data_IF_900360218868
#
_entry.id   IF_900360218868
#
_cell.length_a   1.000
_cell.length_b   1.000
_cell.length_c   1.000
_cell.angle_alpha   90.00
_cell.angle_beta   90.00
_cell.angle_gamma   90.00
#
_symmetry.space_group_name_H-M   'P 1'
#
loop_
_entity.id
_entity.type
_entity.pdbx_description
1 polymer ?
#
# COMPACT_ATOMS: atom_id res chain seq x y z
N UNK A 1 61.87 -18.94 28.49
CA UNK A 1 62.04 -19.72 27.20
C UNK A 1 61.29 -19.31 25.88
N UNK A 2 61.71 -18.69 25.05
CA UNK A 2 61.71 -18.61 23.91
C UNK A 2 62.12 -19.83 23.04
N UNK A 3 62.18 -20.28 21.96
CA UNK A 3 61.87 -20.10 20.49
C UNK A 3 61.02 -20.12 19.87
N UNK A 4 61.02 -20.62 18.88
CA UNK A 4 61.03 -19.92 17.49
C UNK A 4 60.35 -19.94 16.12
N UNK A 5 60.63 -19.06 15.49
CA UNK A 5 60.31 -18.61 14.70
C UNK A 5 60.28 -19.80 12.95
N UNK A 6 59.47 -20.15 12.21
CA UNK A 6 60.17 -20.35 10.85
C UNK A 6 59.12 -20.21 10.08
N UNK A 7 59.43 -19.39 9.00
CA UNK A 7 58.15 -19.36 7.46
C UNK A 7 59.42 -19.55 6.59
N UNK A 8 59.16 -20.66 5.72
CA UNK A 8 59.81 -20.62 3.94
C UNK A 8 58.76 -20.35 2.96
N UNK A 9 58.87 -19.30 2.30
CA UNK A 9 58.55 -18.74 1.14
C UNK A 9 59.88 -19.76 0.13
N UNK A 10 59.04 -20.72 -0.61
CA UNK A 10 59.65 -20.52 -1.85
C UNK A 10 59.37 -21.49 -3.08
N UNK A 11 59.65 -20.93 -4.20
CA UNK A 11 59.46 -22.05 -5.41
C UNK A 11 58.13 -22.07 -6.31
N UNK A 12 57.70 -21.12 -6.82
CA UNK A 12 58.82 -20.90 -8.30
C UNK A 12 58.35 -21.79 -9.69
N UNK A 13 57.67 -20.83 -10.55
CA UNK A 13 58.05 -21.26 -11.83
C UNK A 13 57.17 -22.37 -13.00
N UNK A 14 56.67 -21.86 -13.84
CA UNK A 14 56.85 -22.01 -15.07
C UNK A 14 55.86 -22.82 -16.08
N UNK A 15 55.54 -22.01 -16.89
CA UNK A 15 54.89 -22.18 -18.48
C UNK A 15 53.65 -22.81 -18.87
N UNK A 16 52.99 -23.12 -20.14
CA UNK A 16 53.33 -22.54 -21.05
C UNK A 16 52.14 -21.65 -21.62
N UNK A 17 52.54 -20.80 -23.00
CA UNK A 17 51.43 -20.55 -23.74
C UNK A 17 51.35 -21.53 -24.97
N UNK A 18 49.76 -21.21 -25.24
CA UNK A 18 49.69 -21.64 -27.01
C UNK A 18 48.45 -20.65 -27.01
N UNK A 19 48.76 -19.71 -28.12
CA UNK A 19 47.90 -19.25 -29.03
C UNK A 19 47.21 -19.79 -30.16
N UNK A 20 45.83 -19.84 -30.53
CA UNK A 20 45.50 -19.76 -31.69
C UNK A 20 44.38 -19.02 -31.62
N UNK A 21 44.65 -17.68 -32.83
CA UNK A 21 43.58 -16.70 -33.41
C UNK A 21 43.08 -17.52 -34.63
N UNK A 22 42.28 -16.65 -35.11
CA UNK A 22 41.55 -16.31 -36.58
C UNK A 22 40.18 -17.42 -36.58
N UNK A 23 39.03 -16.52 -37.37
CA UNK A 23 39.03 -15.69 -37.92
C UNK A 23 37.66 -15.20 -38.01
N UNK A 24 37.43 -14.28 -37.77
CA UNK A 24 37.22 -13.17 -39.25
C UNK A 24 36.37 -13.56 -40.32
N UNK A 25 34.62 -12.34 -40.20
CA UNK A 25 34.16 -12.26 -41.62
C UNK A 25 32.94 -12.84 -42.19
N UNK A 26 32.05 -12.68 -42.35
CA UNK A 26 31.08 -12.92 -43.33
C UNK A 26 29.65 -13.09 -43.02
N UNK A 27 28.62 -12.10 -42.77
CA UNK A 27 27.78 -11.72 -43.67
C UNK A 27 26.84 -10.72 -43.66
N UNK A 28 26.90 -9.84 -43.42
CA UNK A 28 26.02 -8.79 -43.71
C UNK A 28 25.42 -9.09 -44.86
N UNK A 29 24.25 -9.39 -45.36
CA UNK A 29 23.41 -8.46 -46.54
C UNK A 29 22.33 -10.00 -46.36
N UNK A 30 21.02 -9.32 -45.92
CA UNK A 30 19.86 -10.07 -46.43
C UNK A 30 19.01 -9.23 -45.48
N UNK A 31 18.80 -7.85 -46.03
CA UNK A 31 17.63 -6.84 -45.19
C UNK A 31 17.49 -5.87 -46.11
N UNK A 32 16.94 -6.60 -47.57
CA UNK A 32 16.00 -5.79 -48.34
C UNK A 32 15.57 -6.44 -49.31
N UNK A 33 13.96 -6.98 -49.26
CA UNK A 33 12.86 -7.15 -49.94
C UNK A 33 12.00 -8.20 -49.30
N UNK A 34 11.00 -6.78 -48.52
CA UNK A 34 9.22 -7.35 -48.60
C UNK A 34 8.79 -6.31 -48.43
N UNK A 35 8.93 -5.05 -49.11
CA UNK A 35 7.59 -3.82 -48.93
C UNK A 35 7.21 -4.47 -50.43
N UNK A 36 5.99 -4.47 -50.41
CA UNK A 36 5.15 -4.58 -51.85
C UNK A 36 4.22 -5.88 -52.02
N UNK A 37 2.73 -5.11 -51.56
CA UNK A 37 1.78 -6.30 -51.45
C UNK A 37 0.88 -6.65 -50.65
N UNK A 38 -0.13 -5.63 -50.49
CA UNK A 38 -1.16 -5.35 -49.57
C UNK A 38 -2.10 -4.76 -50.32
N UNK A 39 -2.78 -4.66 -51.27
CA UNK A 39 -4.07 -4.59 -51.47
C UNK A 39 -5.06 -5.26 -51.82
N UNK A 40 -6.35 -5.04 -51.71
CA UNK A 40 -7.25 -5.68 -52.10
C UNK A 40 -7.43 -7.05 -50.85
N UNK A 41 -8.89 -6.96 -50.20
CA UNK A 41 -10.16 -7.37 -50.04
C UNK A 41 -10.74 -7.20 -48.53
N UNK A 42 -11.69 -6.26 -48.78
CA UNK A 42 -12.52 -5.33 -48.23
C UNK A 42 -13.84 -6.51 -48.52
N UNK A 43 -14.30 -7.44 -47.45
CA UNK A 43 -15.76 -7.48 -47.19
C UNK A 43 -15.77 -9.02 -46.63
N UNK A 44 -16.57 -8.54 -45.14
CA UNK A 44 -17.26 -9.43 -44.54
C UNK A 44 -17.04 -8.56 -43.13
N UNK A 45 -18.04 -8.18 -43.02
CA UNK A 45 -18.92 -7.59 -41.66
C UNK A 45 -19.84 -7.82 -41.78
N UNK A 46 -20.68 -7.67 -41.20
CA UNK A 46 -22.62 -7.44 -40.93
C UNK A 46 -22.99 -5.99 -40.71
N UNK A 47 -23.42 -5.38 -41.77
CA UNK A 47 -23.67 -4.20 -41.12
C UNK A 47 -24.99 -4.10 -40.41
N UNK A 48 -25.07 -3.67 -39.11
CA UNK A 48 -25.74 -3.31 -37.83
C UNK A 48 -26.10 -1.94 -38.19
N UNK A 49 -27.42 -1.75 -38.95
CA UNK A 49 -28.51 -0.49 -39.14
C UNK A 49 -29.04 0.15 -37.98
N UNK A 50 -28.65 1.30 -37.76
CA UNK A 50 -28.87 1.87 -36.43
C UNK A 50 -30.31 2.81 -36.87
N UNK A 51 -31.19 2.85 -36.05
CA UNK A 51 -32.84 3.63 -36.85
C UNK A 51 -32.93 5.22 -36.75
N UNK A 52 -31.84 5.59 -36.69
CA UNK A 52 -31.72 6.66 -36.45
C UNK A 52 -30.89 7.79 -37.17
N UNK A 53 -30.67 7.25 -38.79
CA UNK A 53 -29.86 8.13 -39.65
C UNK A 53 -31.01 7.84 -41.01
N UNK A 54 -31.86 8.73 -40.69
CA UNK A 54 -32.60 9.32 -42.39
C UNK A 54 -33.07 10.87 -42.18
N UNK A 55 -31.92 11.54 -42.29
CA UNK A 55 -32.65 13.26 -42.62
C UNK A 55 -32.39 13.27 -43.88
N UNK A 56 -33.32 13.21 -44.96
CA UNK A 56 -33.13 14.31 -46.14
C UNK A 56 -33.03 15.22 -45.85
N UNK A 57 -32.34 15.74 -47.11
CA UNK A 57 -31.72 17.42 -47.11
C UNK A 57 -32.87 17.88 -47.98
N UNK A 58 -33.58 19.18 -47.11
CA UNK A 58 -34.71 20.11 -47.80
C UNK A 58 -33.56 21.26 -48.60
N UNK A 59 -33.45 20.99 -50.01
CA UNK A 59 -33.62 22.34 -50.47
C UNK A 59 -34.19 23.13 -50.34
N UNK A 60 -34.36 24.75 -49.64
CA UNK A 60 -34.97 26.17 -49.76
C UNK A 60 -34.16 27.24 -50.04
N UNK A 61 -34.12 27.38 -51.45
CA UNK A 61 -34.20 28.10 -52.42
C UNK A 61 -34.72 29.87 -51.32
N UNK A 62 -34.19 30.75 -51.16
CA UNK A 62 -34.35 31.59 -50.20
C UNK A 62 -33.64 33.03 -50.24
N UNK A 63 -34.20 34.14 -51.15
CA UNK A 63 -34.04 35.66 -51.59
C UNK A 63 -32.99 36.16 -50.86
N UNK A 64 -32.16 37.27 -51.26
CA UNK A 64 -31.55 38.29 -50.87
C UNK A 64 -32.49 39.12 -50.02
N UNK A 65 -32.14 39.73 -49.25
CA UNK A 65 -32.32 40.74 -49.01
C UNK A 65 -31.64 41.67 -48.77
N UNK A 66 -31.82 43.05 -48.88
CA UNK A 66 -31.07 44.22 -49.01
C UNK A 66 -30.60 44.81 -47.72
N UNK A 67 -29.08 45.51 -48.18
CA UNK A 67 -28.35 46.03 -46.69
C UNK A 67 -29.13 46.79 -45.79
N UNK A 68 -28.51 46.51 -44.37
CA UNK A 68 -29.15 47.07 -43.46
C UNK A 68 -27.96 47.89 -42.65
N UNK A 69 -28.26 49.02 -41.92
CA UNK A 69 -27.00 49.57 -41.52
C UNK A 69 -26.52 48.97 -40.27
N UNK A 70 -24.69 48.84 -40.17
CA UNK A 70 -23.68 49.33 -39.23
C UNK A 70 -24.31 49.47 -38.08
N UNK A 71 -24.55 48.69 -36.97
CA UNK A 71 -24.41 49.34 -35.49
C UNK A 71 -22.89 49.67 -35.00
N UNK A 72 -22.54 50.58 -34.60
CA UNK A 72 -21.47 51.11 -33.79
C UNK A 72 -20.75 49.84 -32.73
N UNK A 73 -19.78 49.47 -32.89
CA UNK A 73 -19.09 48.83 -32.03
C UNK A 73 -18.84 49.74 -30.71
N UNK A 74 -19.85 48.94 -29.74
CA UNK A 74 -19.39 49.02 -28.17
C UNK A 74 -18.16 48.24 -27.92
N UNK A 75 -16.98 48.76 -27.39
CA UNK A 75 -16.62 48.12 -26.41
C UNK A 75 -16.76 47.64 -24.84
N UNK A 76 -16.76 46.53 -25.83
CA UNK A 76 -17.06 45.30 -24.34
C UNK A 76 -15.62 45.22 -24.12
N UNK A 77 -15.17 45.52 -23.10
CA UNK A 77 -14.02 45.35 -21.71
C UNK A 77 -13.88 43.67 -21.86
N UNK A 78 -13.07 43.07 -22.01
CA UNK A 78 -12.82 41.58 -21.72
C UNK A 78 -13.27 41.36 -20.16
N UNK A 79 -14.66 40.93 -19.96
CA UNK A 79 -15.44 40.17 -18.74
C UNK A 79 -13.72 39.81 -17.97
N UNK A 80 -13.46 40.07 -17.00
CA UNK A 80 -12.43 39.72 -16.35
C UNK A 80 -12.85 38.51 -15.35
N UNK A 81 -12.27 37.42 -15.79
CA UNK A 81 -12.66 36.04 -14.96
C UNK A 81 -13.27 36.59 -13.50
N UNK A 82 -14.68 36.19 -13.67
CA UNK A 82 -15.40 36.23 -12.41
C UNK A 82 -14.94 35.15 -11.70
N UNK A 83 -14.21 36.07 -10.32
CA UNK A 83 -13.95 35.39 -9.00
C UNK A 83 -14.69 33.91 -8.86
N UNK A 84 -14.60 32.73 -8.88
CA UNK A 84 -15.36 31.68 -8.35
C UNK A 84 -15.62 32.26 -6.64
N UNK A 85 -16.59 32.03 -6.18
CA UNK A 85 -16.69 32.19 -4.85
C UNK A 85 -16.31 31.03 -4.18
N UNK A 86 -15.51 31.24 -2.77
CA UNK A 86 -14.76 30.06 -2.47
C UNK A 86 -16.37 29.06 -1.41
N UNK A 87 -16.11 27.94 -1.50
CA UNK A 87 -17.25 27.19 -1.42
C UNK A 87 -17.63 27.22 0.24
N UNK A 88 -18.58 27.69 0.69
CA UNK A 88 -19.11 27.84 1.64
C UNK A 88 -18.84 26.62 2.48
N UNK A 89 -18.97 25.26 2.07
CA UNK A 89 -19.15 24.13 2.96
C UNK A 89 -17.93 23.02 2.34
N UNK A 90 -17.15 22.27 3.39
CA UNK A 90 -16.00 21.11 2.73
C UNK A 90 -16.84 19.80 3.14
N UNK A 91 -17.11 19.44 2.50
CA UNK A 91 -17.73 17.50 2.63
C UNK A 91 -16.52 16.51 2.88
N UNK A 92 -16.47 16.02 4.15
CA UNK A 92 -15.03 14.80 4.43
C UNK A 92 -15.44 13.61 4.95
N UNK A 93 -15.28 12.72 4.31
CA UNK A 93 -15.77 11.23 4.33
C UNK A 93 -14.56 10.77 5.52
N UNK A 94 -14.87 10.04 6.60
CA UNK A 94 -14.26 9.58 7.48
C UNK A 94 -14.59 7.92 7.88
N UNK A 95 -13.44 7.02 8.10
CA UNK A 95 -14.18 5.46 8.49
C UNK A 95 -14.27 5.85 9.99
N UNK A 96 -15.42 4.86 10.21
CA UNK A 96 -16.18 5.38 11.45
C UNK A 96 -15.57 5.01 13.02
N UNK A 97 -14.22 4.29 12.89
CA UNK A 97 -12.87 4.53 13.64
C UNK A 97 -12.28 5.98 14.52
N UNK A 98 -12.74 6.66 13.30
CA UNK A 98 -11.82 7.97 13.31
C UNK A 98 -13.15 9.03 13.98
N UNK A 99 -13.86 9.07 14.02
CA UNK A 99 -14.96 9.69 14.48
C UNK A 99 -14.82 10.78 15.40
N UNK A 100 -14.53 11.97 14.81
CA UNK A 100 -14.20 13.49 16.02
C UNK A 100 -15.19 13.65 17.11
N UNK A 101 -16.34 13.09 16.75
CA UNK A 101 -17.63 13.15 18.06
C UNK A 101 -17.23 12.20 19.09
N UNK A 102 -16.30 11.13 18.62
CA UNK A 102 -16.24 10.19 19.93
C UNK A 102 -15.50 10.48 21.21
N UNK A 103 -15.63 9.97 22.52
CA UNK A 103 -15.44 10.08 23.65
C UNK A 103 -13.42 9.86 23.67
N UNK A 104 -12.69 10.53 22.81
CA UNK A 104 -11.54 10.26 23.19
C UNK A 104 -10.96 11.12 22.72
N UNK A 105 -9.41 11.23 23.37
CA UNK A 105 -8.53 12.18 23.18
C UNK A 105 -7.59 12.64 22.03
N UNK A 106 -7.91 11.26 20.57
CA UNK A 106 -7.27 11.36 19.34
C UNK A 106 -8.53 12.19 18.57
N UNK A 107 -9.84 12.07 19.04
CA UNK A 107 -11.08 12.58 18.46
C UNK A 107 -10.90 14.01 18.62
N UNK A 108 -11.34 14.58 20.21
CA UNK A 108 -10.82 15.53 20.63
C UNK A 108 -9.80 16.21 19.82
N UNK A 109 -8.46 16.00 19.57
CA UNK A 109 -7.64 16.88 18.57
C UNK A 109 -7.82 16.85 17.51
N UNK A 110 -8.82 15.73 16.81
CA UNK A 110 -9.15 16.19 14.98
C UNK A 110 -10.49 17.00 15.06
N UNK A 111 -11.11 16.58 16.24
CA UNK A 111 -12.63 17.69 15.96
C UNK A 111 -11.96 19.34 16.74
N UNK A 112 -10.93 19.83 16.97
CA UNK A 112 -9.80 21.32 17.84
C UNK A 112 -8.96 21.52 16.21
N UNK A 113 -8.67 19.91 15.49
CA UNK A 113 -8.03 20.65 13.90
C UNK A 113 -8.84 21.48 13.39
N UNK A 114 -9.98 20.18 12.89
CA UNK A 114 -10.97 20.55 11.83
C UNK A 114 -11.71 22.21 12.41
N UNK A 115 -11.88 21.85 13.76
CA UNK A 115 -12.86 23.64 13.50
C UNK A 115 -11.72 24.78 13.53
N UNK A 116 -10.20 24.91 14.15
CA UNK A 116 -9.43 25.55 13.97
C UNK A 116 -9.39 25.88 12.11
N UNK A 117 -9.01 24.91 11.44
CA UNK A 117 -9.39 24.93 9.50
C UNK A 117 -10.44 25.93 9.01
N UNK A 118 -11.46 25.14 9.88
CA UNK A 118 -12.78 25.58 9.28
C UNK A 118 -13.12 27.45 9.49
N UNK A 119 -12.98 27.46 10.88
CA UNK A 119 -12.71 28.88 11.49
C UNK A 119 -11.85 29.99 10.89
N UNK A 120 -10.53 29.27 10.20
CA UNK A 120 -9.63 30.39 9.52
C UNK A 120 -9.74 30.63 8.10
N UNK A 121 -10.46 29.53 7.00
CA UNK A 121 -11.31 29.51 6.07
C UNK A 121 -12.51 30.26 5.51
N UNK A 122 -13.36 30.21 7.14
CA UNK A 122 -13.94 30.93 7.10
C UNK A 122 -15.50 29.88 6.47
N UNK A 123 -15.14 29.05 6.44
CA UNK A 123 -16.50 27.55 5.75
C UNK A 123 -16.40 26.73 6.89
N UNK A 124 -17.63 25.73 6.49
CA UNK A 124 -18.25 24.83 7.33
C UNK A 124 -17.60 23.67 6.87
N UNK A 125 -17.51 22.75 7.68
CA UNK A 125 -16.91 21.35 7.40
C UNK A 125 -18.28 20.60 7.92
N UNK A 126 -18.43 19.31 6.68
CA UNK A 126 -19.59 18.19 7.48
C UNK A 126 -18.87 17.15 6.75
N UNK A 127 -18.96 16.38 8.35
CA UNK A 127 -18.07 15.13 8.89
C UNK A 127 -19.24 13.70 8.33
N UNK A 128 -19.19 13.06 7.45
CA UNK A 128 -19.59 11.63 6.99
C UNK A 128 -19.03 10.34 7.27
N UNK A 129 -19.66 9.98 8.53
CA UNK A 129 -18.56 8.80 8.88
C UNK A 129 -19.42 7.68 8.12
N UNK A 130 -18.26 6.49 7.70
CA UNK A 130 -18.40 5.36 6.52
C UNK A 130 -17.74 3.64 7.58
N UNK A 131 -18.64 2.91 6.81
CA UNK A 131 -17.69 1.54 7.46
C UNK A 131 -16.75 1.22 6.81
N UNK A 132 -15.82 0.50 7.26
CA UNK A 132 -14.51 0.32 6.08
C UNK A 132 -14.77 -0.80 5.18
N UNK A 133 -15.82 -1.49 5.09
CA UNK A 133 -16.31 -2.79 4.56
C UNK A 133 -17.34 -3.38 4.63
N UNK A 134 -17.68 -3.83 3.32
CA UNK A 134 -19.06 -4.00 3.27
C UNK A 134 -20.02 -3.06 2.53
N UNK A 135 -21.35 -3.49 2.19
CA UNK A 135 -22.20 -2.90 1.72
C UNK A 135 -22.58 -1.58 2.61
N UNK A 136 -21.92 -0.37 2.26
CA UNK A 136 -21.81 1.08 3.20
C UNK A 136 -20.58 1.53 3.27
N UNK A 137 -19.77 0.62 2.65
CA UNK A 137 -18.05 0.86 3.13
C UNK A 137 -17.83 2.18 1.97
N UNK A 138 -16.73 2.59 2.74
CA UNK A 138 -15.62 4.16 1.79
C UNK A 138 -16.23 3.91 0.80
N UNK A 139 -15.18 2.43 -0.12
CA UNK A 139 -15.37 2.70 -1.74
C UNK A 139 -16.53 2.52 -2.32
N UNK A 140 -17.41 1.41 -1.47
CA UNK A 140 -18.62 0.67 -1.77
C UNK A 140 -19.38 2.27 -2.31
N UNK A 141 -19.26 3.07 -1.27
CA UNK A 141 -20.26 4.52 -1.51
C UNK A 141 -19.73 4.97 -2.62
N UNK A 142 -18.65 5.65 -2.29
CA UNK A 142 -17.66 6.34 -3.45
C UNK A 142 -18.03 5.67 -4.64
N UNK A 143 -18.06 4.69 -5.29
CA UNK A 143 -18.28 4.01 -6.33
C UNK A 143 -19.72 4.33 -7.12
N UNK A 144 -20.63 4.43 -5.88
CA UNK A 144 -22.12 4.27 -5.71
C UNK A 144 -22.42 5.74 -6.07
N UNK A 145 -21.97 7.02 -5.44
CA UNK A 145 -22.45 8.02 -5.35
C UNK A 145 -21.78 8.95 -6.67
N UNK A 146 -20.58 8.10 -7.21
CA UNK A 146 -19.90 8.80 -8.57
C UNK A 146 -21.09 8.47 -9.65
N UNK A 147 -21.59 7.06 -9.83
CA UNK A 147 -22.25 6.35 -10.54
C UNK A 147 -23.68 6.99 -10.61
N UNK A 148 -24.60 7.60 -9.34
CA UNK A 148 -25.62 8.01 -9.67
C UNK A 148 -26.02 9.68 -8.68
N UNK A 149 -24.84 10.18 -8.10
CA UNK A 149 -25.10 11.13 -7.76
C UNK A 149 -23.80 11.62 -7.22
N UNK A 150 -23.08 12.25 -8.08
CA UNK A 150 -22.01 12.91 -8.48
C UNK A 150 -22.11 14.30 -7.46
N UNK A 151 -23.27 14.99 -7.06
CA UNK A 151 -23.16 15.90 -6.03
C UNK A 151 -22.93 15.52 -4.71
N UNK A 152 -23.17 14.59 -3.93
CA UNK A 152 -22.51 13.52 -2.94
C UNK A 152 -21.49 13.28 -2.72
N UNK A 153 -20.39 13.15 -3.50
CA UNK A 153 -19.39 13.14 -3.30
C UNK A 153 -18.93 13.76 -2.19
N UNK A 154 -17.69 13.48 -1.44
CA UNK A 154 -16.99 14.35 -0.75
C UNK A 154 -15.59 15.37 -1.50
N UNK A 155 -15.35 16.13 -0.77
CA UNK A 155 -14.12 16.88 -1.62
C UNK A 155 -13.04 16.04 -0.78
N UNK A 156 -12.87 15.82 0.68
CA UNK A 156 -11.64 15.05 0.99
C UNK A 156 -12.48 13.45 1.29
N UNK A 157 -11.61 12.60 1.18
CA UNK A 157 -12.15 11.32 1.51
C UNK A 157 -10.39 10.89 2.46
N UNK A 158 -10.42 10.15 3.63
CA UNK A 158 -9.54 8.99 3.80
C UNK A 158 -9.69 7.36 3.92
N UNK A 159 -8.60 7.21 2.90
CA UNK A 159 -8.84 5.93 2.36
C UNK A 159 -7.91 5.02 2.98
N UNK A 160 -7.89 3.43 2.77
CA UNK A 160 -6.96 2.53 3.14
C UNK A 160 -6.02 2.54 1.92
N UNK A 161 -5.08 2.23 1.82
CA UNK A 161 -3.99 2.05 0.64
C UNK A 161 -4.66 1.47 -0.45
N UNK A 162 -4.94 0.05 -0.28
CA UNK A 162 -5.68 0.07 -1.03
C UNK A 162 -7.25 -0.07 -1.49
N UNK A 163 -7.81 0.61 -1.05
CA UNK A 163 -8.69 1.21 -1.47
C UNK A 163 -8.86 2.56 -2.49
N UNK A 164 -7.94 3.95 -2.18
CA UNK A 164 -7.20 4.26 -3.28
C UNK A 164 -6.54 4.06 -4.27
N UNK A 165 -6.01 2.20 -4.34
CA UNK A 165 -5.39 1.86 -5.76
C UNK A 165 -6.66 1.70 -6.97
N UNK A 166 -8.23 0.96 -6.19
CA UNK A 166 -8.92 0.80 -6.45
C UNK A 166 -10.04 1.96 -7.25
N UNK A 167 -9.71 3.14 -6.09
CA UNK A 167 -10.31 4.45 -6.69
C UNK A 167 -9.77 4.95 -7.85
N UNK A 168 -8.42 5.13 -7.57
CA UNK A 168 -7.88 5.95 -8.62
C UNK A 168 -7.62 4.90 -9.90
N UNK A 169 -7.72 3.93 -9.70
CA UNK A 169 -8.13 3.21 -11.25
C UNK A 169 -9.48 3.15 -11.94
N UNK A 170 -10.40 3.54 -11.38
CA UNK A 170 -11.23 4.11 -11.43
C UNK A 170 -11.89 5.04 -11.78
N UNK A 171 -10.85 6.39 -11.50
CA UNK A 171 -10.93 7.69 -11.64
C UNK A 171 -12.08 8.39 -11.05
N UNK A 172 -12.05 7.77 -9.37
CA UNK A 172 -12.88 8.20 -8.48
C UNK A 172 -11.96 9.49 -7.51
N UNK A 173 -10.66 9.70 -7.73
CA UNK A 173 -10.44 10.10 -7.38
C UNK A 173 -8.95 11.03 -7.85
N UNK A 174 -8.86 12.24 -8.06
CA UNK A 174 -7.92 13.31 -8.11
C UNK A 174 -6.53 13.04 -8.34
N UNK A 175 -5.65 13.20 -9.51
CA UNK A 175 -4.10 13.30 -9.36
C UNK A 175 -3.83 14.30 -8.66
N UNK A 176 -2.65 14.55 -7.54
CA UNK A 176 -2.04 15.48 -7.19
C UNK A 176 -1.24 16.05 -7.48
N UNK A 177 0.02 15.61 -8.27
CA UNK A 177 1.04 15.70 -8.68
C UNK A 177 0.97 17.09 -9.22
N UNK A 178 0.38 17.64 -9.80
CA UNK A 178 -0.31 18.65 -10.95
C UNK A 178 -0.28 20.26 -9.75
N UNK A 179 -0.95 19.31 -8.47
CA UNK A 179 -1.55 20.26 -7.32
C UNK A 179 -0.92 20.54 -5.89
N UNK A 180 0.25 19.91 -6.07
CA UNK A 180 0.96 19.93 -4.62
C UNK A 180 2.01 18.72 -5.16
N UNK A 181 3.51 19.44 -4.17
CA UNK A 181 4.46 18.67 -4.12
C UNK A 181 5.12 18.67 -2.84
N UNK A 182 4.04 18.26 -1.81
CA UNK A 182 4.24 17.67 -0.17
C UNK A 182 4.52 16.09 -0.22
N UNK A 183 4.06 15.38 -1.15
CA UNK A 183 4.78 14.15 -1.07
C UNK A 183 6.31 14.02 -1.84
N UNK A 184 7.16 14.84 -1.76
CA UNK A 184 8.12 14.93 -2.25
C UNK A 184 8.96 15.03 -1.28
N UNK A 185 8.41 15.84 0.20
CA UNK A 185 9.28 15.99 1.23
C UNK A 185 9.91 14.91 1.65
N UNK A 186 11.79 14.81 2.31
CA UNK A 186 12.20 13.78 2.67
C UNK A 186 11.81 13.49 3.83
N UNK A 187 10.94 14.07 4.88
CA UNK A 187 10.25 13.46 5.94
C UNK A 187 8.84 12.55 6.31
N UNK A 188 8.90 11.79 4.80
CA UNK A 188 7.78 11.25 4.75
C UNK A 188 9.04 9.59 4.73
N UNK A 189 8.57 8.58 5.74
CA UNK A 189 9.02 7.40 5.79
C UNK A 189 8.61 6.58 4.38
N UNK A 190 9.85 6.21 3.72
CA UNK A 190 9.97 5.06 2.71
C UNK A 190 8.79 4.76 2.50
N UNK A 191 7.84 3.56 3.09
CA UNK A 191 6.72 2.72 2.82
C UNK A 191 5.71 4.10 2.67
N UNK A 192 5.79 5.11 3.23
CA UNK A 192 4.43 6.15 3.30
C UNK A 192 4.24 6.56 2.10
N UNK A 193 5.45 7.26 1.41
CA UNK A 193 5.84 7.58 0.01
C UNK A 193 5.15 6.87 -0.95
N UNK A 194 5.47 5.80 -1.07
CA UNK A 194 4.95 4.30 -1.88
C UNK A 194 3.79 4.44 -1.98
N UNK A 195 2.92 4.72 -0.51
CA UNK A 195 1.40 4.50 -0.54
C UNK A 195 0.88 5.68 -1.15
N UNK A 196 1.43 6.16 -1.36
CA UNK A 196 0.37 7.72 -2.12
C UNK A 196 0.54 7.68 -3.60
N UNK A 197 1.36 6.55 -3.93
CA UNK A 197 1.89 6.13 -5.52
C UNK A 197 1.22 4.93 -6.04
N UNK A 198 0.15 5.36 -7.16
CA UNK A 198 -0.62 4.56 -8.10
C UNK A 198 0.07 4.71 -9.33
N UNK A 199 0.48 3.76 -9.90
CA UNK A 199 1.27 3.71 -11.43
C UNK A 199 2.25 4.54 -12.21
N UNK A 200 2.62 5.20 -10.44
CA UNK A 200 3.78 6.20 -10.51
C UNK A 200 3.30 7.60 -10.45
N UNK A 201 1.93 7.84 -10.54
CA UNK A 201 1.08 9.05 -10.11
C UNK A 201 0.38 9.27 -8.66
N UNK A 202 0.99 10.14 -8.37
CA UNK A 202 0.31 10.53 -6.39
C UNK A 202 -0.87 10.95 -6.54
N UNK A 203 -1.99 10.02 -5.51
CA UNK A 203 -3.27 10.11 -5.73
C UNK A 203 -3.53 10.18 -4.33
N UNK A 204 -2.41 10.13 -3.05
CA UNK A 204 -3.06 10.56 -1.59
C UNK A 204 -1.82 10.86 -1.26
N UNK A 205 -2.31 11.65 0.13
CA UNK A 205 -1.44 12.66 1.10
C UNK A 205 -1.56 11.48 1.94
N UNK A 206 -0.28 10.69 2.70
CA UNK A 206 -0.22 9.61 3.66
C UNK A 206 -0.25 10.25 5.08
N UNK A 207 -0.85 9.57 5.49
CA UNK A 207 -1.38 9.99 6.86
C UNK A 207 -0.63 9.09 8.04
N UNK A 208 -0.89 7.70 7.85
CA UNK A 208 -0.69 7.05 9.25
C UNK A 208 -0.58 5.56 8.65
N UNK A 209 0.09 4.75 8.97
CA UNK A 209 0.91 3.21 9.16
C UNK A 209 0.52 2.33 9.87
N UNK A 210 0.64 1.08 9.35
CA UNK A 210 0.37 -0.27 10.00
C UNK A 210 1.63 -0.97 10.09
N UNK A 211 2.85 -1.23 10.06
CA UNK A 211 3.69 -2.18 9.88
C UNK A 211 3.07 -3.01 10.86
N UNK A 212 3.41 -4.18 10.23
CA UNK A 212 3.74 -5.43 11.07
C UNK A 212 4.83 -5.89 11.58
N UNK A 213 5.01 -6.54 13.25
CA UNK A 213 5.67 -6.59 14.07
C UNK A 213 5.61 -8.00 14.62
N UNK A 214 6.71 -7.85 15.12
CA UNK A 214 6.47 -9.24 16.34
C UNK A 214 6.86 -8.63 17.43
N UNK A 215 5.78 -9.25 18.69
CA UNK A 215 5.68 -8.94 19.33
C UNK A 215 6.27 -10.06 20.71
N UNK A 216 7.11 -9.59 21.28
CA UNK A 216 7.55 -10.35 22.47
C UNK A 216 7.40 -10.32 23.64
N UNK A 217 6.94 -11.19 24.90
CA UNK A 217 6.92 -10.66 26.13
C UNK A 217 8.25 -10.72 26.67
N UNK A 218 8.72 -9.29 27.23
CA UNK A 218 9.90 -9.50 27.93
C UNK A 218 10.26 -10.46 28.65
N UNK A 219 11.08 -11.19 28.39
CA UNK A 219 12.01 -12.10 29.37
C UNK A 219 13.30 -11.23 30.21
N UNK A 220 12.87 -10.26 30.05
CA UNK A 220 14.27 -8.97 30.50
C UNK A 220 14.21 -7.92 30.20
N UNK A 221 15.55 -7.20 30.20
CA UNK A 221 15.50 -5.75 29.53
C UNK A 221 16.05 -5.52 27.79
N UNK A 222 15.98 -6.71 27.11
CA UNK A 222 16.34 -7.10 25.77
C UNK A 222 15.06 -7.94 25.20
N UNK A 223 14.75 -6.86 23.94
CA UNK A 223 13.62 -7.54 23.32
C UNK A 223 14.43 -8.87 22.62
N UNK A 224 13.47 -9.89 22.54
CA UNK A 224 14.55 -11.19 21.75
C UNK A 224 14.62 -11.41 20.25
N UNK A 225 16.04 -11.72 20.06
CA UNK A 225 16.26 -11.40 19.04
C UNK A 225 15.77 -12.26 17.55
N UNK A 226 15.23 -11.97 16.85
CA UNK A 226 14.09 -12.36 15.92
C UNK A 226 14.49 -13.17 14.79
N UNK A 227 15.47 -14.29 15.65
CA UNK A 227 15.58 -15.41 14.41
C UNK A 227 14.82 -16.60 14.64
N UNK A 228 14.63 -17.42 13.94
CA UNK A 228 13.77 -18.79 13.72
C UNK A 228 14.04 -19.63 14.60
N UNK A 229 15.29 -19.45 14.74
CA UNK A 229 15.49 -20.62 15.92
C UNK A 229 15.00 -20.24 17.33
N UNK A 230 15.18 -19.33 17.53
CA UNK A 230 14.37 -18.07 18.86
C UNK A 230 13.25 -18.64 18.73
N UNK A 231 12.36 -18.55 17.74
CA UNK A 231 11.04 -18.26 17.91
C UNK A 231 10.30 -19.49 17.98
N UNK A 232 11.14 -20.72 17.18
CA UNK A 232 10.64 -22.22 17.22
C UNK A 232 11.37 -22.59 18.37
N UNK A 233 12.29 -22.11 19.46
CA UNK A 233 12.63 -22.89 20.75
C UNK A 233 11.87 -23.42 21.37
N UNK A 234 11.94 -24.73 21.99
CA UNK A 234 11.03 -25.28 23.19
C UNK A 234 10.77 -24.47 24.18
N UNK A 235 9.58 -24.58 24.48
CA UNK A 235 9.21 -23.67 25.25
C UNK A 235 8.80 -22.07 24.92
N UNK A 236 8.84 -21.57 23.69
CA UNK A 236 7.87 -20.56 23.43
C UNK A 236 6.55 -20.82 22.35
N UNK A 237 5.64 -20.20 22.11
CA UNK A 237 4.68 -20.44 21.84
C UNK A 237 4.27 -18.88 20.39
N UNK A 238 4.12 -19.14 19.41
CA UNK A 238 4.22 -18.13 18.26
C UNK A 238 2.92 -18.00 17.59
N UNK A 239 1.88 -16.84 18.08
CA UNK A 239 0.97 -16.75 17.38
C UNK A 239 0.89 -15.83 15.94
N UNK A 240 -0.34 -16.21 15.47
CA UNK A 240 -0.82 -15.33 14.15
C UNK A 240 -1.71 -16.06 13.57
N UNK A 241 -2.32 -15.34 12.84
CA UNK A 241 -3.80 -15.72 11.66
C UNK A 241 -3.48 -16.60 10.37
N UNK A 242 -3.01 -17.80 10.29
CA UNK A 242 -2.77 -18.51 9.41
C UNK A 242 -3.92 -18.60 8.80
N UNK A 243 -4.79 -18.28 8.79
CA UNK A 243 -6.30 -18.05 8.11
C UNK A 243 -6.00 -16.69 7.29
N UNK A 244 -5.42 -15.85 7.33
CA UNK A 244 -5.54 -14.53 7.14
C UNK A 244 -5.68 -14.34 5.81
N UNK A 245 -6.62 -13.38 5.18
CA UNK A 245 -7.26 -13.52 3.64
C UNK A 245 -6.11 -12.75 3.04
N UNK A 246 -5.40 -12.24 3.39
CA UNK A 246 -3.78 -11.17 2.74
C UNK A 246 -2.65 -12.05 3.07
N UNK A 247 -2.63 -12.99 3.95
CA UNK A 247 -1.85 -14.31 4.11
C UNK A 247 -0.16 -13.03 4.17
N UNK A 248 -0.65 -11.84 5.17
CA UNK A 248 0.43 -10.78 5.58
C UNK A 248 1.72 -11.31 6.04
N UNK A 249 1.83 -12.38 7.26
CA UNK A 249 2.87 -12.76 7.89
C UNK A 249 3.30 -13.96 6.55
N UNK A 250 2.83 -14.49 6.07
CA UNK A 250 3.66 -15.57 5.37
C UNK A 250 4.30 -15.08 4.49
N UNK A 251 3.49 -13.64 3.37
CA UNK A 251 4.14 -12.91 2.30
C UNK A 251 5.60 -12.37 2.66
N UNK A 252 5.32 -11.92 4.28
CA UNK A 252 6.60 -11.04 5.38
C UNK A 252 7.54 -12.12 5.20
N UNK A 253 6.98 -13.10 5.45
CA UNK A 253 8.75 -14.17 5.74
C UNK A 253 9.09 -14.34 5.00
N UNK A 254 8.28 -14.78 3.61
CA UNK A 254 8.52 -15.25 2.00
C UNK A 254 9.09 -14.35 1.60
N UNK A 255 9.19 -13.34 2.02
CA UNK A 255 10.19 -11.88 1.16
C UNK A 255 11.25 -12.32 1.76
N UNK A 256 11.38 -12.36 3.69
CA UNK A 256 12.19 -12.15 3.98
C UNK A 256 13.74 -13.45 4.13
N UNK A 257 12.95 -14.20 3.60
CA UNK A 257 13.79 -15.34 3.04
C UNK A 257 14.48 -15.47 2.05
N UNK A 258 13.97 -14.17 1.22
CA UNK A 258 15.25 -14.13 -0.04
C UNK A 258 13.91 -14.20 -1.49
N UNK A 259 12.79 -14.31 -1.04
CA UNK A 259 11.86 -14.66 -2.15
C UNK A 259 11.56 -13.35 -3.20
N UNK A 260 11.65 -13.50 -4.10
CA UNK A 260 10.99 -12.89 -5.26
C UNK A 260 9.75 -12.89 -5.68
N UNK A 261 8.80 -11.90 -5.79
CA UNK A 261 8.01 -11.96 -6.79
C UNK A 261 8.37 -11.47 -8.17
N UNK A 262 8.39 -12.85 -9.01
CA UNK A 262 8.74 -12.43 -10.32
C UNK A 262 8.09 -12.58 -10.96
N UNK A 263 7.76 -11.69 -12.63
CA UNK A 263 6.67 -11.77 -13.87
C UNK A 263 6.33 -10.16 -13.90
N UNK A 264 6.34 -10.25 -15.01
CA UNK A 264 5.35 -8.89 -15.88
C UNK A 264 4.42 -9.39 -15.76
N UNK A 265 3.25 -8.56 -14.94
CA UNK A 265 1.88 -8.70 -14.95
C UNK A 265 1.58 -9.49 -16.49
N UNK A 266 0.65 -10.13 -16.34
CA UNK A 266 -0.73 -10.34 -15.30
C UNK A 266 -0.40 -11.24 -14.35
N UNK A 267 0.83 -12.00 -13.73
CA UNK A 267 0.97 -12.89 -13.28
C UNK A 267 2.28 -12.83 -12.58
N UNK A 268 2.04 -12.97 -11.19
CA UNK A 268 3.14 -13.14 -10.31
C UNK A 268 3.17 -14.63 -10.02
N UNK A 269 4.43 -14.57 -9.71
CA UNK A 269 4.85 -15.96 -9.79
C UNK A 269 6.20 -15.97 -8.06
N UNK A 270 5.50 -17.20 -7.78
CA UNK A 270 6.69 -17.51 -6.28
C UNK A 270 7.74 -18.43 -6.82
N UNK A 271 9.06 -18.21 -5.83
CA UNK A 271 9.93 -18.95 -5.97
C UNK A 271 9.69 -20.51 -5.25
N UNK A 272 9.91 -21.40 -5.78
CA UNK A 272 9.69 -22.76 -4.77
C UNK A 272 10.61 -23.38 -3.89
N UNK A 273 11.82 -22.56 -4.12
CA UNK A 273 13.02 -23.39 -3.17
C UNK A 273 12.52 -22.36 -1.92
N UNK A 274 12.70 -20.96 -1.85
CA UNK A 274 12.13 -20.18 -0.72
C UNK A 274 11.00 -20.57 -0.03
N UNK A 275 9.74 -20.67 -0.81
CA UNK A 275 8.67 -21.19 -0.70
C UNK A 275 8.75 -22.47 0.53
N UNK A 276 9.45 -23.85 0.14
CA UNK A 276 9.58 -24.98 0.40
C UNK A 276 10.23 -24.23 1.65
N UNK A 277 11.73 -23.24 1.68
CA UNK A 277 12.36 -23.21 3.17
C UNK A 277 11.28 -22.71 4.36
N UNK A 278 10.46 -21.21 4.00
CA UNK A 278 9.63 -21.25 4.73
C UNK A 278 8.20 -22.08 5.33
N UNK A 279 7.83 -22.59 4.33
CA UNK A 279 6.95 -24.02 5.17
C UNK A 279 7.32 -25.05 5.55
N UNK A 280 9.13 -25.33 5.16
CA UNK A 280 9.80 -26.19 6.14
C UNK A 280 9.84 -25.63 7.67
N UNK A 281 10.53 -24.34 7.65
CA UNK A 281 10.50 -23.71 9.22
C UNK A 281 9.37 -23.64 9.86
N UNK A 282 8.02 -23.30 9.33
CA UNK A 282 6.41 -23.62 9.66
C UNK A 282 6.08 -24.94 10.27
N UNK A 283 6.38 -25.72 9.64
CA UNK A 283 5.86 -27.10 9.60
C UNK A 283 7.13 -27.20 10.75
N UNK A 284 7.86 -27.19 11.16
CA UNK A 284 8.87 -28.00 12.28
C UNK A 284 8.37 -26.66 13.78
N UNK A 285 7.95 -25.54 13.20
CA UNK A 285 7.54 -24.75 14.95
C UNK A 285 5.88 -25.63 15.06
N UNK A 286 5.44 -26.11 13.97
CA UNK A 286 4.49 -26.98 14.32
C UNK A 286 4.28 -28.61 15.02
N UNK A 287 5.40 -28.93 14.39
CA UNK A 287 6.04 -30.39 15.08
C UNK A 287 6.12 -30.37 16.66
N UNK A 288 6.91 -29.10 16.85
CA UNK A 288 7.66 -28.66 18.09
C UNK A 288 6.56 -28.10 19.18
N UNK A 289 5.90 -28.12 18.93
CA UNK A 289 4.93 -27.36 19.47
C UNK A 289 5.05 -26.01 19.64
N UNK A 290 6.12 -25.40 19.10
CA UNK A 290 6.30 -23.81 19.22
C UNK A 290 4.89 -22.65 18.10
N UNK A 291 4.05 -23.43 16.93
CA UNK A 291 3.37 -22.74 16.42
C UNK A 291 1.85 -23.87 17.39
N UNK A 292 1.16 -23.70 17.81
CA UNK A 292 -0.18 -23.84 18.33
C UNK A 292 -1.06 -24.56 17.16
N UNK A 293 -2.06 -25.94 17.41
CA UNK A 293 -3.26 -25.74 16.41
C UNK A 293 -4.11 -25.11 15.88
N UNK A 294 -4.26 -24.24 17.26
CA UNK A 294 -5.36 -23.22 16.76
C UNK A 294 -4.85 -21.56 15.27
N UNK A 295 -3.74 -21.21 15.66
CA UNK A 295 -3.86 -20.55 14.54
C UNK A 295 -4.01 -20.51 13.15
N UNK A 296 -4.68 -22.06 12.73
CA UNK A 296 -5.19 -22.20 11.58
C UNK A 296 -6.33 -22.47 11.59
N UNK A 297 -7.61 -21.64 12.48
CA UNK A 297 -8.30 -21.09 12.62
C UNK A 297 -9.16 -19.92 12.69
N UNK A 298 -7.63 -19.02 13.14
CA UNK A 298 -7.66 -17.30 13.19
C UNK A 298 -7.47 -16.65 11.45
N UNK A 299 -8.67 -16.04 11.55
CA UNK A 299 -8.68 -15.18 10.43
C UNK A 299 -8.34 -13.53 10.16
N UNK A 300 -7.89 -13.35 11.45
CA UNK A 300 -7.58 -12.01 11.66
C UNK A 300 -6.42 -11.93 12.99
N UNK A 301 -5.62 -10.76 12.95
CA UNK A 301 -4.64 -10.10 13.92
C UNK A 301 -5.29 -10.14 15.35
N UNK A 302 -6.44 -9.94 15.56
CA UNK A 302 -7.15 -9.86 16.54
C UNK A 302 -7.37 -10.40 17.49
N UNK A 303 -7.60 -11.71 16.88
CA UNK A 303 -8.10 -13.37 17.31
C UNK A 303 -6.33 -13.68 17.91
N UNK A 304 -5.50 -13.75 17.39
CA UNK A 304 -4.56 -13.82 17.80
C UNK A 304 -3.54 -13.10 18.86
N UNK A 305 -3.78 -11.61 18.68
CA UNK A 305 -3.38 -11.03 20.09
C UNK A 305 -4.50 -10.85 20.99
N UNK A 306 -5.66 -11.57 20.89
CA UNK A 306 -6.52 -11.78 22.05
C UNK A 306 -5.79 -12.81 22.71
N UNK A 307 -5.83 -13.68 22.44
CA UNK A 307 -5.19 -14.95 22.79
C UNK A 307 -3.57 -14.45 23.74
N UNK A 308 -3.10 -14.05 22.75
CA UNK A 308 -1.67 -13.02 23.07
C UNK A 308 -1.76 -12.33 24.97
N UNK A 309 -2.70 -11.37 24.22
CA UNK A 309 -3.66 -10.97 25.75
C UNK A 309 -4.02 -11.63 27.13
N UNK A 310 -4.32 -12.88 26.84
CA UNK A 310 -4.72 -14.13 27.73
C UNK A 310 -3.64 -14.74 28.42
N UNK A 311 -2.27 -14.45 27.89
CA UNK A 311 -0.88 -15.21 28.37
C UNK A 311 -0.95 -16.51 27.85
N UNK A 312 -1.88 -16.77 26.55
CA UNK A 312 -1.47 -18.23 25.55
C UNK A 312 -0.25 -18.49 25.40
N UNK A 313 0.59 -17.25 25.13
CA UNK A 313 1.54 -17.28 24.10
C UNK A 313 2.82 -16.13 24.76
N UNK A 314 4.24 -16.86 24.25
CA UNK A 314 5.17 -15.58 24.79
C UNK A 314 5.73 -14.50 23.14
N UNK A 315 4.86 -15.22 22.47
CA UNK A 315 5.20 -14.15 20.78
C UNK A 315 4.23 -14.35 20.06
N UNK A 316 4.02 -13.21 19.44
CA UNK A 316 2.95 -13.33 18.44
C UNK A 316 3.30 -12.18 16.89
N UNK A 317 2.73 -12.33 15.89
CA UNK A 317 2.66 -10.97 14.88
C UNK A 317 1.62 -10.35 14.77
N UNK A 318 1.95 -9.27 14.85
CA UNK A 318 0.78 -8.12 15.15
C UNK A 318 0.86 -6.89 14.12
N UNK A 319 0.03 -5.99 13.83
CA UNK A 319 0.24 -4.76 13.08
C UNK A 319 0.28 -4.11 14.73
N UNK A 320 0.98 -2.56 14.14
CA UNK A 320 1.76 -2.32 15.67
C UNK A 320 0.69 -1.56 16.08
N UNK A 321 -0.75 -1.37 15.47
CA UNK A 321 -1.66 -0.63 15.96
C UNK A 321 -2.33 -1.45 17.24
N UNK A 322 -2.40 -2.94 16.67
CA UNK A 322 -3.02 -3.65 18.39
C UNK A 322 -2.03 -3.39 19.56
N UNK A 323 -0.72 -3.72 19.26
CA UNK A 323 0.51 -3.00 20.49
C UNK A 323 0.08 -1.78 21.67
N UNK A 324 -0.18 -0.76 20.25
CA UNK A 324 -0.48 0.30 20.29
C UNK A 324 -1.57 1.10 21.26
N UNK A 325 -2.76 0.50 20.87
CA UNK A 325 -3.85 0.50 21.90
C UNK A 325 -4.13 0.00 23.18
N UNK A 326 -3.08 -1.35 22.99
CA UNK A 326 -3.36 -1.67 24.24
C UNK A 326 -1.83 -1.56 25.52
N UNK A 327 -0.95 -0.39 24.70
CA UNK A 327 0.29 -0.14 25.25
C UNK A 327 0.28 -0.05 26.82
N UNK A 328 -0.41 0.51 27.55
CA UNK A 328 -0.39 1.20 28.52
C UNK A 328 -0.68 -0.09 29.63
N UNK A 329 -1.39 -1.17 29.15
CA UNK A 329 -1.48 -2.43 29.77
C UNK A 329 -0.53 -3.35 29.48
N UNK A 330 0.09 -3.91 28.30
CA UNK A 330 1.12 -4.81 27.84
C UNK A 330 1.91 -4.49 27.99
N UNK A 331 2.89 -2.82 27.66
CA UNK A 331 4.09 -2.59 28.04
C UNK A 331 5.30 -3.06 26.87
N UNK A 332 4.81 -4.06 26.37
CA UNK A 332 5.91 -4.95 25.59
C UNK A 332 6.73 -3.67 24.21
N UNK A 333 7.26 -4.17 23.60
CA UNK A 333 8.56 -3.61 22.83
C UNK A 333 7.97 -4.19 21.44
N UNK A 334 7.27 -3.77 20.25
CA UNK A 334 8.23 -4.47 18.62
C UNK A 334 9.69 -4.80 18.58
N UNK A 335 9.44 -6.34 17.89
CA UNK A 335 10.72 -6.61 17.53
C UNK A 335 10.12 -6.32 16.02
N UNK A 336 11.58 -6.82 15.07
CA UNK A 336 12.02 -7.40 13.49
C UNK A 336 11.70 -9.01 13.53
N UNK A 337 10.78 -9.12 12.45
CA UNK A 337 10.28 -10.10 11.72
C UNK A 337 11.75 -11.17 11.45
N UNK A 338 11.97 -12.37 11.96
CA UNK A 338 12.39 -13.11 11.31
C UNK A 338 13.31 -13.44 10.14
N UNK A 339 14.26 -13.44 9.65
CA UNK A 339 14.60 -13.15 7.87
C UNK A 339 16.18 -14.29 7.82
N UNK A 340 16.38 -13.96 6.93
CA UNK A 340 17.28 -15.11 6.23
C UNK A 340 17.85 -14.22 5.60
N UNK A 341 18.14 -13.05 5.39
CA UNK A 341 18.64 -11.39 4.84
C UNK A 341 19.39 -10.84 5.99
N UNK A 342 20.62 -9.90 5.36
CA UNK A 342 21.04 -9.08 6.19
C UNK A 342 20.27 -8.71 7.16
N UNK A 343 19.34 -7.81 6.74
CA UNK A 343 18.54 -7.02 7.21
C UNK A 343 17.41 -7.96 7.60
N UNK A 344 16.05 -7.61 8.53
CA UNK A 344 15.02 -7.90 7.92
C UNK A 344 14.25 -6.32 7.73
N UNK A 345 12.88 -6.95 6.99
CA UNK A 345 11.76 -5.87 6.45
C UNK A 345 10.50 -5.97 7.32
N UNK A 346 9.70 -5.37 6.85
CA UNK A 346 8.41 -5.91 7.05
C UNK A 346 7.29 -5.05 6.31
N UNK A 347 6.24 -5.61 6.06
CA UNK A 347 5.46 -5.01 5.49
C UNK A 347 4.30 -4.10 6.29
N UNK A 348 3.84 -2.95 5.34
CA UNK A 348 3.39 -1.84 6.06
C UNK A 348 1.96 -1.86 5.46
N UNK A 349 0.52 -1.83 5.86
CA UNK A 349 -0.10 -0.98 5.23
C UNK A 349 -0.60 0.20 5.77
N UNK A 350 -1.28 0.90 5.28
CA UNK A 350 -1.88 2.52 6.19
C UNK A 350 -3.10 3.27 5.65
N UNK A 351 -3.77 4.56 5.74
CA UNK A 351 -4.34 4.94 5.38
C UNK A 351 -3.43 6.45 4.86
N UNK A 352 -4.21 7.15 3.85
CA UNK A 352 -4.00 8.09 2.84
C UNK A 352 -5.44 8.83 2.56
N UNK A 353 -5.09 10.40 3.02
CA UNK A 353 -6.04 11.53 2.40
C UNK A 353 -6.15 11.68 0.64
N UNK A 354 -7.22 11.41 0.15
CA UNK A 354 -7.87 11.98 -1.37
C UNK A 354 -8.43 12.87 -1.63
N UNK A 355 -8.30 13.00 -2.75
CA UNK A 355 -9.20 14.35 -3.13
C UNK A 355 -10.75 13.20 -3.99
N UNK A 356 -11.59 13.91 -3.86
CA UNK A 356 -12.56 13.57 -4.69
C UNK A 356 -13.72 14.70 -5.33
N UNK A 357 -13.14 15.92 -5.07
CA UNK A 357 -14.06 17.29 -5.19
C UNK A 357 -13.21 17.34 -6.88
N UNK A 358 -14.40 17.97 -7.43
CA UNK A 358 -14.56 18.15 -9.26
C UNK A 358 -14.20 19.17 -9.36
N UNK A 359 -14.34 20.40 -8.82
CA UNK A 359 -14.41 21.63 -8.84
C UNK A 359 -12.94 22.23 -8.14
N UNK A 360 -12.52 22.63 -9.10
CA UNK A 360 -11.14 23.52 -8.54
C UNK A 360 -10.83 23.97 -7.01
N UNK A 361 -11.87 25.33 -7.25
CA UNK A 361 -12.05 26.12 -5.84
C UNK A 361 -11.61 25.00 -4.68
N UNK A 362 -12.62 23.72 -4.90
CA UNK A 362 -12.76 23.10 -3.79
C UNK A 362 -11.93 21.82 -3.40
N UNK A 363 -10.89 21.46 -4.76
CA UNK A 363 -10.29 21.04 -4.44
C UNK A 363 -8.97 21.83 -4.21
N UNK A 364 -9.04 22.48 -3.85
CA UNK A 364 -7.72 23.57 -3.47
C UNK A 364 -7.64 23.76 -2.16
N UNK A 365 -9.22 23.79 -1.80
CA UNK A 365 -9.61 23.93 -0.09
C UNK A 365 -9.58 22.60 0.67
N UNK A 366 -9.71 21.58 -0.46
CA UNK A 366 -9.79 20.17 0.24
C UNK A 366 -8.46 19.53 0.54
N UNK A 367 -7.41 19.92 -0.27
CA UNK A 367 -5.80 19.79 -0.53
C UNK A 367 -5.36 20.95 0.51
N UNK A 368 -5.39 22.01 0.72
CA UNK A 368 -5.04 22.58 1.86
C UNK A 368 -4.98 21.73 3.57
N UNK A 369 -6.26 21.63 3.45
CA UNK A 369 -6.81 20.75 4.58
C UNK A 369 -6.42 19.75 4.55
N UNK A 370 -6.18 18.67 3.98
CA UNK A 370 -5.18 17.38 3.91
C UNK A 370 -3.69 17.74 4.35
N UNK A 371 -2.97 19.03 3.78
CA UNK A 371 -1.85 19.20 3.78
C UNK A 371 -1.36 19.73 5.58
N UNK A 372 -2.87 20.66 5.63
CA UNK A 372 -2.83 20.86 7.72
C UNK A 372 -2.83 19.68 8.73
N UNK A 373 -3.48 18.67 7.55
CA UNK A 373 -4.08 17.46 9.08
C UNK A 373 -2.76 16.40 8.91
N UNK A 374 -1.74 17.14 8.24
CA UNK A 374 -1.00 15.88 7.70
C UNK A 374 0.61 16.94 8.58
N UNK A 375 0.27 18.14 8.95
CA UNK A 375 1.92 18.79 9.81
C UNK A 375 2.35 17.96 10.88
N UNK A 376 3.58 18.03 10.82
CA UNK A 376 4.29 17.01 12.33
C UNK A 376 3.70 17.48 13.28
N UNK A 377 3.37 18.21 13.66
CA UNK A 377 3.06 18.59 15.33
C UNK A 377 1.58 18.09 15.72
N UNK A 378 0.59 18.19 15.04
CA UNK A 378 -0.38 17.94 14.61
C UNK A 378 -0.57 16.26 15.05
N UNK A 379 0.10 15.78 13.55
CA UNK A 379 0.11 14.74 13.41
C UNK A 379 0.68 13.96 14.34
N UNK A 380 1.79 14.18 15.15
CA UNK A 380 2.55 13.63 16.05
C UNK A 380 0.93 13.33 16.98
N UNK A 381 1.04 14.12 17.54
CA UNK A 381 0.33 14.24 19.02
C UNK A 381 -1.45 13.40 18.75
N UNK A 382 -1.77 13.40 17.52
CA UNK A 382 -2.91 12.59 17.24
C UNK A 382 -2.81 11.41 17.12
N UNK A 383 -2.04 11.10 15.90
CA UNK A 383 -1.47 9.69 15.81
C UNK A 383 -1.01 8.32 16.96
N UNK A 384 -0.33 9.39 17.85
CA UNK A 384 0.34 8.57 19.31
C UNK A 384 -1.26 8.79 20.22
N UNK A 385 -2.39 9.40 20.56
CA UNK A 385 -3.12 9.20 20.83
C UNK A 385 -4.16 8.26 20.19
N UNK A 386 -4.31 8.13 18.95
CA UNK A 386 -5.21 7.67 18.18
C UNK A 386 -4.55 5.93 18.38
N UNK A 387 -3.01 5.91 18.93
CA UNK A 387 -2.36 4.02 18.25
C UNK A 387 -2.21 4.02 17.06
N UNK A 388 -1.53 5.17 16.39
CA UNK A 388 -1.08 4.80 14.71
C UNK A 388 0.39 5.12 14.92
N UNK A 389 0.67 4.34 13.78
CA UNK A 389 2.34 4.89 13.21
C UNK A 389 2.00 6.92 12.34
N UNK A 390 2.35 7.76 12.75
CA UNK A 390 2.55 8.57 12.14
C UNK A 390 3.00 8.21 10.49
N UNK A 391 2.72 8.75 9.25
CA UNK A 391 3.96 8.79 7.96
C UNK A 391 4.68 9.37 8.09
N UNK A 392 5.12 10.39 8.83
CA UNK A 392 6.62 11.69 9.04
C UNK A 392 7.29 10.96 10.25
N UNK A 393 8.41 10.96 9.56
CA UNK A 393 9.79 10.74 10.45
C UNK A 393 9.37 11.50 11.91
N UNK A 394 9.75 12.96 11.54
CA UNK A 394 9.50 14.39 12.84
C UNK A 394 8.34 13.70 13.50
N UNK A 395 7.07 13.45 12.93
CA UNK A 395 5.91 13.57 13.91
C UNK A 395 6.26 12.24 14.90
N UNK A 396 6.43 11.15 14.63
CA UNK A 396 7.24 9.97 14.84
C UNK A 396 8.51 10.36 16.19
N UNK A 397 9.43 11.26 15.92
CA UNK A 397 10.38 11.25 16.80
C UNK A 397 9.67 12.53 18.09
N UNK A 398 8.28 12.75 17.50
CA UNK A 398 8.14 13.96 18.53
C UNK A 398 6.61 13.59 19.54
N UNK A 399 6.91 12.06 19.32
CA UNK A 399 6.30 11.34 20.51
C UNK A 399 6.03 11.24 21.83
N UNK A 400 5.59 11.52 22.83
CA UNK A 400 5.84 12.18 24.65
C UNK A 400 6.28 10.85 24.67
N UNK A 401 6.08 9.12 24.34
CA UNK A 401 6.12 8.07 24.62
C UNK A 401 7.55 7.85 23.72
N UNK A 402 8.75 7.96 24.62
CA UNK A 402 9.73 8.48 24.55
C UNK A 402 10.76 6.58 24.47
N UNK A 403 9.96 5.67 25.08
CA UNK A 403 10.07 4.10 25.20
C UNK A 403 9.81 3.18 23.82
N UNK A 404 8.54 3.99 23.36
CA UNK A 404 8.22 3.43 21.72
C UNK A 404 8.79 4.19 20.45
N UNK A 405 9.68 5.27 20.77
CA UNK A 405 10.04 6.03 19.40
C UNK A 405 11.26 5.16 18.92
N UNK A 406 12.14 5.06 19.45
CA UNK A 406 13.02 3.85 18.64
C UNK A 406 12.69 3.16 17.95
N UNK A 407 12.09 2.16 18.73
CA UNK A 407 11.65 1.05 18.02
C UNK A 407 10.88 0.87 16.95
N UNK A 408 9.91 2.24 17.48
CA UNK A 408 9.03 1.88 16.29
C UNK A 408 9.33 2.85 15.06
N UNK A 409 10.57 3.72 14.79
CA UNK A 409 11.40 4.26 14.44
C UNK A 409 12.03 3.22 13.55
N UNK A 410 12.60 2.14 14.06
CA UNK A 410 13.69 1.00 13.09
C UNK A 410 12.41 0.66 12.72
N UNK A 411 11.33 -0.46 12.93
CA UNK A 411 10.01 -0.81 12.28
C UNK A 411 9.78 0.26 10.98
N UNK A 412 9.43 1.56 11.18
CA UNK A 412 8.93 1.96 10.40
C UNK A 412 9.94 2.11 8.76
N UNK A 413 11.19 2.82 9.48
CA UNK A 413 12.09 2.93 8.54
C UNK A 413 13.13 1.31 7.54
N UNK A 414 12.32 0.20 8.19
CA UNK A 414 12.33 -1.02 7.78
C UNK A 414 11.21 -1.30 6.64
N UNK A 415 10.37 -1.09 7.06
CA UNK A 415 8.62 -1.50 6.35
C UNK A 415 9.08 -0.69 4.73
N UNK A 416 8.39 -1.82 4.42
CA UNK A 416 8.15 -1.47 2.94
C UNK A 416 6.07 -1.83 2.70
N UNK A 417 6.43 -1.03 1.17
CA UNK A 417 4.69 -0.84 1.13
C UNK A 417 4.13 -2.06 0.76
N UNK A 418 3.01 -2.42 1.53
CA UNK A 418 2.33 -3.68 0.93
C UNK A 418 1.73 -3.73 -0.32
N UNK A 419 2.13 -4.91 -1.46
CA UNK A 419 2.05 -4.73 -2.40
C UNK A 419 0.84 -4.25 -3.55
N UNK A 420 0.52 -4.13 -4.41
CA UNK A 420 -0.62 -3.53 -5.15
C UNK A 420 -1.92 -4.84 -5.09
N UNK A 421 -2.37 -4.49 -5.52
CA UNK A 421 -4.09 -5.17 -5.50
C UNK A 421 -4.00 -6.06 -6.35
N UNK A 422 -3.54 -6.51 -7.27
CA UNK A 422 -3.39 -7.17 -8.08
C UNK A 422 -2.78 -8.60 -7.91
N UNK A 423 -1.22 -8.46 -7.15
CA UNK A 423 -0.57 -9.26 -6.57
C UNK A 423 -0.82 -9.53 -5.44
N UNK A 424 -1.72 -8.68 -5.00
CA UNK A 424 -2.85 -9.95 -3.55
C UNK A 424 -3.19 -10.75 -3.95
N UNK A 425 -4.25 -10.06 -4.73
CA UNK A 425 -5.34 -11.21 -5.20
C UNK A 425 -4.70 -12.23 -5.50
N UNK A 426 -3.65 -12.59 -6.39
CA UNK A 426 -3.01 -13.76 -7.16
C UNK A 426 -2.33 -14.22 -6.59
N UNK A 427 -1.73 -13.90 -5.29
CA UNK A 427 -0.59 -14.63 -4.21
C UNK A 427 -1.01 -15.06 -3.00
N UNK A 428 -1.80 -14.41 -1.92
CA UNK A 428 -2.45 -14.16 -0.76
C UNK A 428 -3.05 -15.55 -0.96
N UNK A 429 -4.44 -15.82 -1.96
CA UNK A 429 -5.03 -17.68 -1.38
C UNK A 429 -3.95 -17.95 -1.61
N UNK A 430 -3.23 -18.45 -2.41
CA UNK A 430 -2.16 -19.27 -2.37
C UNK A 430 -1.21 -19.92 -1.46
N UNK A 431 -0.63 -18.39 -0.94
CA UNK A 431 0.62 -18.60 -0.04
C UNK A 431 -0.60 -18.90 1.69
N UNK A 432 -1.67 -18.85 1.79
CA UNK A 432 -2.48 -18.96 2.73
C UNK A 432 -2.87 -20.23 2.49
N UNK A 433 -2.90 -20.91 1.38
CA UNK A 433 -3.67 -22.38 0.99
C UNK A 433 -2.36 -23.06 1.47
N UNK A 434 -1.35 -23.08 1.51
CA UNK A 434 0.19 -23.94 1.43
C UNK A 434 0.25 -23.50 2.69
N UNK A 435 0.03 -22.49 3.52
CA UNK A 435 0.35 -22.53 5.05
C UNK A 435 -0.51 -23.51 5.89
N UNK A 436 -1.97 -23.26 5.29
CA UNK A 436 -2.68 -24.41 6.02
C UNK A 436 -2.74 -25.70 5.60
N UNK A 437 -2.15 -25.91 4.56
CA UNK A 437 -1.87 -27.40 4.35
C UNK A 437 -0.94 -28.06 4.98
N UNK A 438 0.22 -27.10 5.28
CA UNK A 438 1.17 -27.64 6.13
C UNK A 438 1.02 -27.71 8.08
N UNK A 439 0.56 -26.59 7.93
CA UNK A 439 -0.12 -26.47 9.50
C UNK A 439 -1.23 -27.01 10.21
N UNK A 440 -1.42 -27.80 9.12
CA UNK A 440 -2.60 -29.18 9.43
C UNK A 440 -2.20 -30.31 9.29
N UNK A 441 -1.01 -30.58 9.03
CA UNK A 441 0.20 -31.61 8.31
C UNK A 441 -0.95 -32.50 7.71
N UNK A 442 -1.43 -31.92 6.43
CA UNK A 442 -1.91 -32.16 5.40
C UNK A 442 -1.37 -32.81 4.52
N UNK A 443 0.02 -32.36 4.06
CA UNK A 443 0.75 -32.48 2.97
C UNK A 443 2.15 -32.13 3.88
N UNK A 444 3.35 -32.96 2.89
CA UNK A 444 4.93 -32.31 2.91
C UNK A 444 4.85 -30.91 2.90
N UNK A 445 5.86 -29.92 3.01
CA UNK A 445 5.89 -28.44 2.69
C UNK A 445 6.53 -28.32 1.24
N UNK A 446 7.31 -29.35 0.72
CA UNK A 446 7.60 -29.45 -0.94
C UNK A 446 6.15 -29.64 -1.41
N UNK A 447 5.09 -30.43 -1.11
CA UNK A 447 4.08 -31.12 -1.80
C UNK A 447 3.39 -30.17 -1.73
N UNK A 448 2.91 -28.84 -0.80
CA UNK A 448 2.63 -27.49 -0.53
C UNK A 448 3.27 -26.29 -1.54
N UNK A 449 4.04 -26.49 -1.67
CA UNK A 449 4.77 -25.54 -2.19
C UNK A 449 4.60 -25.98 -4.05
N UNK A 450 4.49 -27.20 -4.41
CA UNK A 450 4.49 -27.20 -5.73
C UNK A 450 2.81 -27.10 -6.16
N UNK A 451 2.21 -27.35 -5.21
CA UNK A 451 0.56 -27.09 -5.56
C UNK A 451 0.34 -25.87 -5.55
N UNK A 452 1.24 -24.72 -4.58
CA UNK A 452 0.71 -23.48 -5.03
C UNK A 452 1.54 -23.05 -6.04
N UNK A 453 2.96 -23.64 -6.36
CA UNK A 453 3.08 -22.86 -8.35
C UNK A 453 2.36 -23.20 -9.01
N UNK A 454 1.93 -24.61 -8.85
CA UNK A 454 0.83 -25.28 -10.19
C UNK A 454 -0.64 -24.08 -10.01
N UNK A 455 -1.12 -23.88 -8.70
CA UNK A 455 -2.00 -22.82 -8.67
C UNK A 455 -2.02 -21.92 -9.36
N UNK A 456 -0.52 -21.42 -9.73
CA UNK A 456 -0.28 -19.62 -10.43
C UNK A 456 0.45 -20.08 -11.68
N UNK A 457 0.21 -21.17 -12.30
CA UNK A 457 0.05 -20.85 -13.67
C UNK A 457 -1.39 -20.62 -14.23
#
# INVERSE_FOLDING_TARGET
MKPEIVNPNDGLKNANRSKKKSSSRRRALSLLFALLALTSCSSWLPQVDFPWQQGEPVTTETALPAPTETPELSDESPASPTSQAAPDTLVIWLPAEMDPGAESQAAALLQARLSTFAETEGIDITIRLKSLSGSGGLLDVLTAASAAAPQALPDLILLPRRDLETAALKSLVTPLDPLTSIVDDEDWFPYAREMSLIQGVVYGIPFVGDPLALIARAAGENPPQADWQTIAAPGNTFLFPADDSQALLPLTLYLNFGGALSGSQPRASLDEETLVKMLSLLAEGRQNGSIPADVVQWQTYQQSWEAFLNDEASLTAAPLSLLLKEYAQVQEQPAALPTLLETSFTLSSGWVWALSAQDASRQALALNLAEYLVEPGFLSSWSEAFGRVPARLSALESWQNTTLRAPLLKQSLSARFLLGNEVMTSISPVLRSAVLAVLRDNVTSEEAAKQAMESLK
#
